data_IF_371200827676
#
_entry.id   IF_371200827676
#
_cell.length_a   1.000
_cell.length_b   1.000
_cell.length_c   1.000
_cell.angle_alpha   90.00
_cell.angle_beta   90.00
_cell.angle_gamma   90.00
#
_symmetry.space_group_name_H-M   'P 1'
#
loop_
_entity.id
_entity.type
_entity.pdbx_description
1 polymer ?
#
# COMPACT_ATOMS: atom_id res chain seq x y z
N UNK A 1 6.69 15.76 -13.43
CA UNK A 1 5.29 16.60 -13.38
C UNK A 1 5.51 18.03 -13.59
N UNK A 2 7.21 18.74 -13.11
CA UNK A 2 7.61 20.11 -13.55
C UNK A 2 7.16 20.94 -14.49
N UNK A 3 6.54 20.39 -15.35
CA UNK A 3 5.99 21.50 -16.65
C UNK A 3 4.89 22.24 -15.83
N UNK A 4 3.62 21.07 -15.34
CA UNK A 4 2.89 22.63 -14.58
C UNK A 4 2.87 23.88 -13.81
N UNK A 5 4.05 23.78 -13.24
CA UNK A 5 4.83 25.01 -12.90
C UNK A 5 4.33 26.24 -12.83
N UNK A 6 4.64 26.59 -14.30
CA UNK A 6 4.40 27.79 -14.80
C UNK A 6 2.88 28.22 -14.93
N UNK A 7 1.91 26.71 -14.92
CA UNK A 7 0.26 27.40 -14.80
C UNK A 7 0.13 27.28 -13.17
N UNK A 8 0.95 26.88 -12.56
CA UNK A 8 0.06 27.16 -10.99
C UNK A 8 0.79 28.05 -10.91
N UNK A 9 1.88 28.79 -11.28
CA UNK A 9 2.37 30.54 -11.22
C UNK A 9 1.31 31.55 -11.78
N UNK A 10 1.03 31.10 -13.01
CA UNK A 10 -0.24 31.71 -13.82
C UNK A 10 -1.50 31.85 -12.84
N UNK A 11 -2.03 30.73 -12.19
CA UNK A 11 -3.15 30.20 -11.16
C UNK A 11 -2.71 31.13 -10.06
N UNK A 12 -2.16 31.57 -9.28
CA UNK A 12 -1.56 32.72 -8.07
C UNK A 12 -1.50 33.79 -8.24
N UNK A 13 -1.59 34.51 -9.88
CA UNK A 13 -1.12 35.73 -10.20
C UNK A 13 -2.43 36.15 -10.15
N UNK A 14 -3.53 35.01 -10.61
CA UNK A 14 -4.48 35.48 -11.40
C UNK A 14 -5.27 35.67 -10.11
N UNK A 15 -5.57 34.53 -9.00
CA UNK A 15 -6.11 34.21 -7.97
C UNK A 15 -5.77 35.47 -6.91
N UNK A 16 -4.25 36.79 -6.72
CA UNK A 16 -3.86 37.54 -6.18
C UNK A 16 -4.80 38.43 -6.91
N UNK A 17 -4.97 38.81 -7.69
CA UNK A 17 -5.87 40.11 -8.93
C UNK A 17 -7.17 39.92 -8.74
N UNK A 18 -7.52 39.24 -8.32
CA UNK A 18 -9.19 38.46 -8.34
C UNK A 18 -9.79 39.07 -6.85
N UNK A 19 -10.49 40.04 -6.90
CA UNK A 19 -11.42 40.52 -5.62
C UNK A 19 -12.45 39.02 -5.72
N UNK A 20 -13.09 38.61 -4.74
CA UNK A 20 -13.65 37.61 -4.75
C UNK A 20 -15.14 38.51 -3.70
N UNK A 21 -16.14 38.78 -4.18
CA UNK A 21 -17.70 39.41 -3.49
C UNK A 21 -18.09 38.16 -2.20
N UNK A 22 -18.02 37.36 -2.57
CA UNK A 22 -18.72 36.37 -2.29
C UNK A 22 -17.74 35.69 -0.77
N UNK A 23 -18.19 35.54 0.59
CA UNK A 23 -17.56 35.04 1.72
C UNK A 23 -16.85 34.11 1.33
N UNK A 24 -17.70 33.17 0.93
CA UNK A 24 -16.87 31.79 0.03
C UNK A 24 -15.66 32.28 -1.01
N UNK A 25 -16.04 32.65 -1.78
CA UNK A 25 -14.82 32.66 -2.44
C UNK A 25 -13.50 33.72 -1.95
N UNK A 26 -13.71 34.52 -0.90
CA UNK A 26 -12.84 35.50 -0.58
C UNK A 26 -11.75 33.98 0.75
N UNK A 27 -12.46 33.24 1.49
CA UNK A 27 -12.21 32.29 2.10
C UNK A 27 -11.08 31.25 1.03
N UNK A 28 -11.94 30.96 -0.43
CA UNK A 28 -11.00 29.97 -0.59
C UNK A 28 -9.59 30.53 -1.27
N UNK A 29 -9.78 32.21 -1.61
CA UNK A 29 -8.63 32.82 -1.99
C UNK A 29 -7.43 32.62 -0.57
N UNK A 30 -7.76 33.21 0.59
CA UNK A 30 -7.72 32.89 1.82
C UNK A 30 -6.55 31.63 2.13
N UNK A 31 -7.00 30.22 1.56
CA UNK A 31 -6.71 29.39 1.90
C UNK A 31 -5.92 28.78 0.81
N UNK A 32 -6.04 29.10 -0.32
CA UNK A 32 -5.08 29.41 -1.57
C UNK A 32 -3.87 29.60 -1.01
N UNK A 33 -3.89 30.48 -0.93
CA UNK A 33 -2.39 31.48 -0.79
C UNK A 33 -1.89 31.36 0.80
N UNK A 34 -2.75 30.76 1.93
CA UNK A 34 -1.76 30.44 3.03
C UNK A 34 -1.35 28.73 2.81
N UNK A 35 -1.82 28.00 1.72
CA UNK A 35 -1.16 26.46 2.00
C UNK A 35 -0.43 27.04 0.66
N UNK A 36 -0.12 27.84 -0.10
CA UNK A 36 0.92 27.81 -1.46
C UNK A 36 1.66 26.58 -1.46
N UNK A 37 2.99 27.18 -0.67
CA UNK A 37 4.28 26.60 -0.36
C UNK A 37 3.83 24.90 -0.44
N UNK A 38 2.67 24.51 -0.10
CA UNK A 38 2.46 23.06 0.48
C UNK A 38 1.44 22.09 -0.54
N UNK A 39 0.78 22.74 -1.27
CA UNK A 39 -0.45 22.52 -2.28
C UNK A 39 -0.05 21.68 -3.30
N UNK A 40 1.28 22.05 -3.67
CA UNK A 40 1.60 22.41 -5.48
C UNK A 40 3.31 21.08 -5.07
N UNK A 41 3.77 20.66 -3.93
CA UNK A 41 5.09 19.60 -3.14
C UNK A 41 5.15 18.96 -4.97
N UNK A 42 4.28 18.01 -4.82
CA UNK A 42 4.15 16.65 -5.79
C UNK A 42 4.74 17.46 -7.48
N UNK A 43 5.10 18.85 -7.42
CA UNK A 43 5.54 19.05 -8.67
C UNK A 43 6.63 19.00 -8.69
N UNK A 44 7.49 19.30 -7.08
CA UNK A 44 9.15 19.27 -6.86
C UNK A 44 9.56 18.06 -6.88
N UNK A 45 8.41 17.48 -5.97
CA UNK A 45 9.04 15.63 -5.37
C UNK A 45 8.54 14.82 -6.20
N UNK A 46 9.46 14.04 -6.98
CA UNK A 46 8.50 13.13 -7.84
C UNK A 46 8.01 11.71 -6.74
N UNK A 47 8.41 11.98 -5.39
CA UNK A 47 8.28 10.97 -4.45
C UNK A 47 6.40 11.59 -3.78
N UNK A 48 5.73 12.45 -4.19
CA UNK A 48 4.60 13.40 -3.87
C UNK A 48 3.89 12.97 -4.67
N UNK A 49 2.73 11.66 -4.55
CA UNK A 49 1.49 12.14 -5.36
C UNK A 49 0.78 13.22 -5.84
N UNK A 50 0.42 13.23 -6.64
CA UNK A 50 -0.54 14.57 -6.78
C UNK A 50 -1.85 14.52 -6.37
N UNK A 51 -2.50 12.90 -6.00
CA UNK A 51 -3.68 12.71 -5.20
C UNK A 51 -3.85 12.57 -4.05
N UNK A 52 -4.12 12.83 -3.34
CA UNK A 52 -4.82 12.49 -1.50
C UNK A 52 -5.34 11.25 -1.64
N UNK A 53 -5.23 9.97 -2.65
CA UNK A 53 -5.96 8.79 -2.27
C UNK A 53 -5.65 7.87 -1.27
N UNK A 54 -4.28 7.98 -0.73
CA UNK A 54 -3.32 7.47 0.97
C UNK A 54 -4.17 8.03 2.07
N UNK A 55 -4.65 9.12 2.04
CA UNK A 55 -5.09 10.06 3.34
C UNK A 55 -6.64 9.77 2.71
N UNK A 56 -7.59 9.42 2.01
CA UNK A 56 -8.66 9.41 1.73
C UNK A 56 -9.03 7.84 2.53
N UNK A 57 -8.14 6.77 1.94
CA UNK A 57 -7.94 5.32 2.77
C UNK A 57 -7.82 5.35 4.06
N UNK A 58 -6.97 6.34 4.84
CA UNK A 58 -7.21 5.99 5.68
C UNK A 58 -7.87 6.34 6.56
N UNK A 59 -8.43 7.75 6.42
CA UNK A 59 -9.72 8.40 6.72
C UNK A 59 -10.91 7.66 6.53
N UNK A 60 -11.56 6.65 5.65
CA UNK A 60 -12.42 5.97 5.03
C UNK A 60 -12.31 4.67 6.16
N UNK A 61 -11.19 4.55 6.58
CA UNK A 61 -11.02 3.13 7.18
C UNK A 61 -11.69 3.00 8.46
N UNK A 62 -11.13 4.71 9.13
CA UNK A 62 -11.71 4.99 10.45
C UNK A 62 -13.32 5.75 10.22
N UNK A 63 -13.63 5.94 9.33
CA UNK A 63 -14.91 6.76 9.11
C UNK A 63 -16.12 4.89 9.17
N UNK A 64 -15.56 3.96 8.74
CA UNK A 64 -16.30 2.83 8.52
C UNK A 64 -16.66 2.28 9.34
N UNK A 65 -15.52 2.51 10.62
CA UNK A 65 -15.40 1.56 12.52
C UNK A 65 -16.60 2.31 12.77
N UNK A 66 -16.61 3.90 12.79
CA UNK A 66 -17.20 4.74 13.47
C UNK A 66 -18.90 4.43 13.49
N UNK A 67 -19.06 3.98 12.62
CA UNK A 67 -20.94 3.37 12.01
C UNK A 67 -20.55 1.84 12.43
N UNK A 68 -20.07 1.24 12.40
CA UNK A 68 -20.24 -0.05 13.53
C UNK A 68 -19.97 0.05 14.73
N UNK A 69 -19.54 0.77 15.61
CA UNK A 69 -19.18 1.10 16.46
C UNK A 69 -20.45 1.81 17.40
N UNK A 70 -21.73 2.19 16.27
CA UNK A 70 -22.47 3.10 16.90
C UNK A 70 -22.48 4.38 17.66
N UNK A 71 -21.23 4.81 17.23
CA UNK A 71 -20.17 6.40 17.62
C UNK A 71 -20.07 6.33 19.35
N UNK A 72 -20.48 5.51 19.49
CA UNK A 72 -19.80 5.21 21.14
C UNK A 72 -18.34 4.80 20.97
N UNK A 73 -17.40 5.78 21.74
CA UNK A 73 -15.68 5.00 21.91
C UNK A 73 -15.22 5.40 22.73
N UNK A 74 -14.65 5.08 23.95
CA UNK A 74 -13.70 5.85 24.71
C UNK A 74 -11.97 5.88 24.00
N UNK A 75 -11.41 6.71 24.29
CA UNK A 75 -10.09 6.82 24.25
C UNK A 75 -9.36 5.77 24.12
N UNK A 76 -9.00 5.38 24.95
CA UNK A 76 -8.16 3.45 25.18
C UNK A 76 -9.12 2.88 23.60
N UNK A 77 -10.33 2.80 23.38
CA UNK A 77 -10.43 2.06 22.24
C UNK A 77 -10.37 2.49 21.20
N UNK A 78 -10.26 3.61 20.95
CA UNK A 78 -9.70 4.09 19.67
C UNK A 78 -8.27 3.56 19.46
N UNK A 79 -7.66 4.35 20.52
CA UNK A 79 -6.16 3.79 20.65
C UNK A 79 -5.48 2.74 19.97
N UNK A 80 -6.33 1.80 21.18
CA UNK A 80 -6.23 0.43 20.23
C UNK A 80 -6.40 0.00 19.06
N UNK A 81 -7.66 0.28 18.66
CA UNK A 81 -8.13 0.11 17.52
C UNK A 81 -7.34 0.50 16.49
N UNK A 82 -7.07 1.70 16.52
CA UNK A 82 -5.74 2.66 15.30
C UNK A 82 -4.05 1.88 15.62
N UNK A 83 -4.06 1.16 16.27
CA UNK A 83 -3.11 0.19 16.50
C UNK A 83 -3.23 -0.88 15.62
N UNK A 84 -4.40 -1.76 15.39
CA UNK A 84 -4.81 -2.66 14.74
C UNK A 84 -4.84 -2.35 13.70
N UNK A 85 -5.42 -1.23 13.17
CA UNK A 85 -5.65 -0.95 11.65
C UNK A 85 -4.46 -0.71 10.93
N UNK A 86 -3.78 0.06 12.22
CA UNK A 86 -2.11 -0.09 11.17
C UNK A 86 -1.34 -1.23 10.94
N UNK A 87 -1.34 -1.80 11.41
CA UNK A 87 -1.10 -3.26 11.24
C UNK A 87 -1.75 -4.04 9.81
N UNK A 88 -3.00 -3.70 10.12
CA UNK A 88 -3.84 -4.71 8.64
C UNK A 88 -3.60 -3.68 7.61
N UNK A 89 -3.45 -2.16 7.49
CA UNK A 89 -3.41 -1.81 6.41
C UNK A 89 -1.60 -1.49 6.51
N UNK A 90 -0.78 -2.03 7.06
CA UNK A 90 0.89 -2.67 6.77
C UNK A 90 0.65 -3.86 5.97
N UNK A 91 -0.05 -4.88 6.47
CA UNK A 91 -0.46 -6.00 5.98
C UNK A 91 -1.01 -5.93 4.33
N UNK A 92 -2.22 -5.14 4.26
CA UNK A 92 -2.63 -5.37 2.73
C UNK A 92 -1.62 -4.36 1.55
N UNK A 93 -1.04 -3.34 2.35
CA UNK A 93 -0.17 -2.95 1.63
C UNK A 93 0.83 -3.59 0.96
N UNK A 94 1.38 -4.60 1.69
CA UNK A 94 2.46 -5.54 1.91
C UNK A 94 2.14 -6.88 1.05
N UNK A 95 0.81 -7.13 0.31
CA UNK A 95 -0.29 -8.28 -0.05
C UNK A 95 -0.32 -9.62 0.97
N UNK A 96 0.06 -9.40 2.26
CA UNK A 96 0.31 -10.59 3.23
C UNK A 96 -1.20 -10.30 4.02
N UNK A 97 -2.26 -11.18 4.08
CA UNK A 97 -3.11 -11.94 4.94
C UNK A 97 -2.80 -11.53 6.34
N UNK A 98 -3.70 -10.43 6.57
CA UNK A 98 -4.22 -9.91 8.39
C UNK A 98 -4.31 -11.25 8.91
N UNK A 99 -5.20 -12.02 8.86
CA UNK A 99 -5.55 -13.29 9.64
C UNK A 99 -4.76 -13.69 9.74
N UNK A 100 -3.40 -14.21 8.98
CA UNK A 100 -2.65 -15.50 8.76
C UNK A 100 -1.34 -14.79 10.16
N UNK A 101 -1.11 -13.62 9.34
CA UNK A 101 -0.45 -12.93 10.42
C UNK A 101 -0.63 -12.72 11.72
N UNK A 102 -1.68 -12.91 12.24
CA UNK A 102 -1.97 -12.65 13.49
C UNK A 102 -1.89 -14.00 14.23
N UNK A 103 -2.10 -15.09 13.26
CA UNK A 103 -2.07 -16.41 13.63
C UNK A 103 -0.72 -16.95 13.84
N UNK A 104 0.02 -16.19 12.99
CA UNK A 104 1.56 -16.72 12.90
C UNK A 104 2.50 -16.46 14.05
N UNK A 105 2.18 -16.02 14.61
CA UNK A 105 2.73 -15.60 16.48
C UNK A 105 3.99 -14.88 16.07
N UNK A 106 3.99 -14.28 15.17
CA UNK A 106 5.29 -13.42 14.92
C UNK A 106 4.60 -11.62 15.22
N UNK A 107 6.05 -11.45 15.97
CA UNK A 107 5.13 -9.71 16.33
C UNK A 107 5.82 -8.70 15.80
N UNK A 108 6.58 -8.90 14.45
CA UNK A 108 7.09 -8.06 13.38
C UNK A 108 6.43 -8.90 12.19
N UNK A 109 5.99 -7.80 11.31
CA UNK A 109 5.48 -8.10 9.72
C UNK A 109 7.02 -8.72 8.77
N UNK A 110 7.87 -7.74 8.79
CA UNK A 110 9.01 -8.15 8.37
C UNK A 110 9.45 -9.56 8.32
N UNK A 111 10.06 -10.12 10.03
CA UNK A 111 9.82 -11.21 10.08
C UNK A 111 9.08 -12.25 9.43
N UNK A 112 7.88 -12.24 9.45
CA UNK A 112 6.86 -13.12 9.12
C UNK A 112 7.03 -13.32 7.13
N UNK A 113 7.18 -12.00 6.63
CA UNK A 113 7.69 -12.19 5.08
C UNK A 113 8.61 -12.66 4.90
N UNK A 114 9.63 -12.79 6.09
CA UNK A 114 10.83 -13.51 6.13
C UNK A 114 10.85 -14.77 5.42
N UNK A 115 10.25 -15.33 6.85
CA UNK A 115 9.82 -17.03 7.16
C UNK A 115 9.34 -17.29 6.11
N UNK A 116 7.79 -16.62 5.30
CA UNK A 116 7.17 -17.73 4.07
C UNK A 116 8.04 -17.15 2.92
N UNK A 117 8.96 -16.99 2.55
CA UNK A 117 10.19 -16.68 1.50
C UNK A 117 10.77 -17.90 1.44
N UNK A 118 11.27 -17.62 2.71
CA UNK A 118 12.09 -19.55 3.06
C UNK A 118 11.32 -20.75 3.56
N UNK A 119 10.36 -20.27 3.38
CA UNK A 119 9.23 -21.71 3.50
C UNK A 119 8.48 -21.91 1.83
N UNK A 120 8.74 -21.17 1.35
CA UNK A 120 8.12 -21.39 -0.40
C UNK A 120 9.70 -21.59 -0.86
N UNK A 121 10.75 -21.19 -0.56
CA UNK A 121 11.75 -21.90 -1.18
C UNK A 121 12.51 -23.39 -0.37
N UNK A 122 12.73 -23.35 0.56
CA UNK A 122 12.57 -25.11 1.15
C UNK A 122 11.23 -26.25 0.52
N UNK A 123 10.38 -25.66 0.15
CA UNK A 123 9.42 -26.16 -0.54
C UNK A 123 9.53 -26.58 -2.23
N UNK A 124 9.92 -25.43 -3.12
CA UNK A 124 10.25 -25.68 -4.28
C UNK A 124 11.27 -26.28 -4.30
N UNK A 125 12.27 -26.41 -3.35
CA UNK A 125 13.70 -27.45 -3.26
C UNK A 125 13.60 -28.70 -2.99
N UNK A 126 12.15 -29.03 -2.08
CA UNK A 126 12.18 -30.70 -1.51
C UNK A 126 11.03 -31.29 -3.20
N UNK A 127 10.39 -30.21 -3.68
CA UNK A 127 9.78 -30.84 -5.02
C UNK A 127 10.77 -31.09 -6.24
N UNK A 128 12.05 -30.26 -6.46
CA UNK A 128 13.04 -30.29 -7.31
C UNK A 128 13.78 -31.64 -7.12
N UNK A 129 13.78 -31.88 -5.49
CA UNK A 129 14.81 -33.30 -5.28
C UNK A 129 13.64 -34.63 -5.26
N UNK A 130 12.63 -34.70 -5.28
CA UNK A 130 12.01 -35.49 -4.90
C UNK A 130 11.55 -35.70 -6.71
N UNK A 131 11.25 -35.19 -7.45
CA UNK A 131 10.95 -35.28 -8.72
C UNK A 131 12.25 -35.63 -9.66
N UNK A 132 13.46 -35.27 -8.88
CA UNK A 132 14.58 -35.86 -9.76
C UNK A 132 14.75 -37.44 -8.83
N UNK A 133 14.12 -37.77 -8.33
CA UNK A 133 14.16 -39.33 -7.57
C UNK A 133 13.45 -39.70 -8.10
N UNK A 134 12.60 -39.62 -9.17
CA UNK A 134 11.19 -40.40 -9.71
C UNK A 134 11.88 -40.32 -11.54
N UNK A 135 12.68 -39.54 -11.58
CA UNK A 135 13.60 -39.89 -13.46
C UNK A 135 14.14 -41.58 -13.48
N UNK A 136 14.00 -42.21 -14.50
CA UNK A 136 14.62 -43.67 -14.51
C UNK A 136 15.72 -43.39 -15.13
N UNK A 137 17.03 -43.71 -14.71
CA UNK A 137 17.95 -43.66 -15.12
C UNK A 137 18.11 -44.04 -16.74
N UNK A 138 18.92 -43.12 -17.59
CA UNK A 138 19.07 -43.14 -19.11
C UNK A 138 19.54 -44.50 -19.72
N UNK A 139 19.36 -45.56 -18.98
CA UNK A 139 19.96 -46.79 -19.55
C UNK A 139 18.91 -47.80 -19.49
N UNK A 140 17.84 -47.71 -20.64
CA UNK A 140 17.26 -48.52 -21.23
C UNK A 140 16.38 -48.48 -22.32
N UNK A 141 17.36 -47.98 -23.22
CA UNK A 141 17.04 -47.72 -24.75
C UNK A 141 17.93 -48.19 -25.40
N UNK A 142 18.17 -49.68 -25.26
CA UNK A 142 19.54 -50.84 -26.22
C UNK A 142 18.92 -52.03 -26.24
N UNK A 143 18.98 -52.96 -27.04
CA UNK A 143 18.60 -53.93 -27.03
C UNK A 143 17.48 -54.58 -26.78
N UNK A 144 16.06 -54.41 -28.16
CA UNK A 144 15.60 -55.54 -29.32
C UNK A 144 15.62 -54.97 -30.47
N UNK A 145 16.36 -55.25 -30.84
CA UNK A 145 16.60 -55.48 -32.61
C UNK A 145 17.56 -56.81 -32.47
N UNK A 146 16.67 -58.04 -33.34
CA UNK A 146 17.28 -59.03 -33.33
C UNK A 146 16.51 -60.32 -32.55
N UNK A 147 15.56 -60.84 -33.22
CA UNK A 147 15.16 -62.28 -32.57
C UNK A 147 14.31 -62.25 -34.18
N UNK A 148 14.51 -63.54 -35.05
CA UNK A 148 14.14 -63.90 -36.10
C UNK A 148 12.49 -63.92 -36.63
#
# INVERSE_FOLDING_TARGET
MKKHKRSVGRFYRWLTRTNFETEVGASYKKRFEKNREKLFTFLDYDDVPWNNNAAEHGIKAFATLRRVFGGRSNEAGIQDYLVLLSVCETCRYRGINFWEFLCSGYKDVNAYVKSQRGHRRRNAQSYTLENQKQRPSRETIGYSLNAL
#
